data_IF_442395585015
#
_entry.id   IF_442395585015
#
_cell.length_a   1.000
_cell.length_b   1.000
_cell.length_c   1.000
_cell.angle_alpha   90.00
_cell.angle_beta   90.00
_cell.angle_gamma   90.00
#
_symmetry.space_group_name_H-M   'P 1'
#
loop_
_entity.id
_entity.type
_entity.pdbx_description
1 polymer ?
#
# COMPACT_ATOMS: atom_id res chain seq x y z
N UNK A 1 -47.84 41.69 -11.00
CA UNK A 1 -47.63 40.53 -10.86
C UNK A 1 -46.89 39.31 -11.14
N UNK A 2 -45.51 39.78 -11.09
CA UNK A 2 -44.69 38.92 -11.08
C UNK A 2 -44.46 38.17 -10.81
N UNK A 3 -44.10 36.61 -10.14
CA UNK A 3 -43.26 35.91 -9.10
C UNK A 3 -42.00 35.62 -10.15
N UNK A 4 -41.16 35.40 -9.24
CA UNK A 4 -39.77 34.90 -9.94
C UNK A 4 -40.16 33.23 -9.02
N UNK A 5 -39.61 32.27 -9.60
CA UNK A 5 -38.92 30.91 -9.40
C UNK A 5 -38.07 30.68 -8.81
N UNK A 6 -37.76 30.27 -7.35
CA UNK A 6 -37.28 30.19 -6.26
C UNK A 6 -36.14 29.04 -6.72
N UNK A 7 -35.21 29.10 -6.22
CA UNK A 7 -34.02 27.51 -7.00
C UNK A 7 -34.36 26.27 -6.15
N UNK A 8 -34.83 25.10 -6.46
CA UNK A 8 -34.83 23.89 -5.62
C UNK A 8 -33.36 23.43 -5.39
N UNK A 9 -33.47 23.75 -4.09
CA UNK A 9 -32.06 23.00 -3.55
C UNK A 9 -32.24 21.63 -3.49
N UNK A 10 -31.25 20.70 -3.96
CA UNK A 10 -31.19 19.68 -4.27
C UNK A 10 -30.26 18.61 -2.44
N UNK A 11 -31.70 18.71 -1.91
CA UNK A 11 -30.65 18.14 -0.32
C UNK A 11 -30.09 16.52 -1.28
N UNK A 12 -28.89 16.59 -1.06
CA UNK A 12 -27.83 14.96 -0.82
C UNK A 12 -29.14 14.32 0.78
N UNK A 13 -29.68 13.65 -0.03
CA UNK A 13 -30.38 12.35 0.90
C UNK A 13 -29.39 11.50 1.96
N UNK A 14 -28.54 12.15 2.30
CA UNK A 14 -27.84 10.85 3.64
C UNK A 14 -29.14 9.79 3.72
N UNK A 15 -28.71 8.65 3.42
CA UNK A 15 -29.44 7.14 3.89
C UNK A 15 -29.31 7.07 5.55
N UNK A 16 -30.84 7.73 6.48
CA UNK A 16 -30.72 7.71 7.50
C UNK A 16 -30.72 5.95 8.10
N UNK A 17 -30.39 5.19 8.61
CA UNK A 17 -30.44 3.97 8.99
C UNK A 17 -32.17 3.80 9.82
N UNK A 18 -32.76 3.07 9.01
CA UNK A 18 -33.95 2.53 8.80
C UNK A 18 -34.39 1.86 10.85
N UNK A 19 -36.00 1.92 11.31
CA UNK A 19 -36.25 1.87 12.32
C UNK A 19 -36.94 0.37 11.61
N UNK A 20 -36.69 -0.29 13.28
CA UNK A 20 -37.05 -2.01 12.95
C UNK A 20 -38.88 -2.35 12.69
N UNK A 21 -38.75 -2.87 11.88
CA UNK A 21 -40.52 -3.60 11.79
C UNK A 21 -40.61 -4.60 12.38
N UNK A 22 -41.79 -5.20 12.68
CA UNK A 22 -41.68 -6.90 13.34
C UNK A 22 -41.98 -8.00 12.81
N UNK A 23 -42.08 -7.42 11.01
CA UNK A 23 -41.76 -8.65 10.50
C UNK A 23 -40.93 -8.56 9.30
N UNK A 24 -40.14 -10.08 9.30
CA UNK A 24 -39.36 -9.96 7.98
C UNK A 24 -39.32 -9.65 6.71
N UNK A 25 -38.68 -8.29 6.55
CA UNK A 25 -39.25 -7.65 5.17
C UNK A 25 -38.53 -8.38 3.49
N UNK A 26 -37.89 -9.19 4.02
CA UNK A 26 -37.25 -9.99 2.59
C UNK A 26 -36.62 -11.21 3.00
N UNK A 27 -36.86 -12.34 2.06
CA UNK A 27 -36.49 -13.52 2.08
C UNK A 27 -34.68 -13.66 1.59
N UNK A 28 -33.60 -14.80 2.70
CA UNK A 28 -32.46 -14.41 1.95
C UNK A 28 -31.91 -14.92 0.63
N UNK A 29 -33.05 -15.48 -0.03
CA UNK A 29 -32.59 -15.76 -0.99
C UNK A 29 -32.98 -14.66 -2.57
N UNK A 30 -33.96 -13.80 -2.04
CA UNK A 30 -34.32 -12.90 -2.95
C UNK A 30 -33.09 -11.57 -3.22
N UNK A 31 -32.08 -11.38 -2.78
CA UNK A 31 -31.28 -10.31 -2.30
C UNK A 31 -30.19 -10.46 -3.90
N UNK A 32 -29.76 -9.45 -4.56
CA UNK A 32 -28.98 -9.34 -5.77
C UNK A 32 -27.96 -8.43 -5.48
N UNK A 33 -26.82 -8.87 -5.89
CA UNK A 33 -25.67 -8.04 -5.70
C UNK A 33 -26.19 -6.45 -6.18
N UNK A 34 -25.29 -5.71 -5.50
CA UNK A 34 -25.64 -4.33 -5.46
C UNK A 34 -26.62 -3.92 -4.79
N UNK A 35 -27.17 -4.57 -3.82
CA UNK A 35 -28.43 -4.04 -2.97
C UNK A 35 -27.49 -3.27 -1.34
N UNK A 36 -28.06 -2.68 -0.87
CA UNK A 36 -28.02 -2.18 0.65
C UNK A 36 -28.58 -2.48 1.44
N UNK A 37 -28.13 -3.28 2.58
CA UNK A 37 -28.73 -3.73 3.80
C UNK A 37 -28.32 -3.55 4.38
N UNK A 38 -29.05 -3.50 5.83
CA UNK A 38 -28.37 -3.35 7.49
C UNK A 38 -27.55 -4.76 7.91
N UNK A 39 -26.55 -4.31 8.39
CA UNK A 39 -25.79 -5.74 9.10
C UNK A 39 -25.20 -5.24 9.70
N UNK A 40 -25.05 -6.25 11.18
CA UNK A 40 -25.06 -6.26 11.85
C UNK A 40 -23.37 -6.38 12.11
N UNK A 41 -22.25 -5.41 12.51
CA UNK A 41 -21.00 -5.70 12.68
C UNK A 41 -20.63 -5.07 14.05
N UNK A 42 -19.47 -5.30 14.93
CA UNK A 42 -18.76 -5.07 16.46
C UNK A 42 -19.84 -4.67 17.38
N UNK A 43 -21.00 -5.24 16.97
CA UNK A 43 -22.23 -4.85 17.92
C UNK A 43 -23.32 -3.92 17.35
N UNK A 44 -23.10 -3.27 16.38
CA UNK A 44 -23.77 -2.29 15.80
C UNK A 44 -24.77 -2.64 14.50
N UNK A 45 -25.95 -1.70 14.50
CA UNK A 45 -26.19 -2.15 12.44
C UNK A 45 -25.73 -1.56 12.00
N UNK A 46 -25.12 -1.22 10.93
CA UNK A 46 -24.75 -0.53 10.05
C UNK A 46 -25.64 -1.05 7.83
N UNK A 47 -25.04 0.17 7.67
CA UNK A 47 -25.59 0.06 6.19
C UNK A 47 -24.72 -0.76 5.22
N UNK A 48 -24.85 -1.69 5.16
CA UNK A 48 -23.75 -2.31 4.01
C UNK A 48 -24.24 -2.78 2.32
N UNK A 49 -23.06 -2.89 1.45
CA UNK A 49 -23.61 -2.61 0.12
C UNK A 49 -23.04 -4.59 0.16
N UNK A 50 -23.98 -5.26 -0.56
CA UNK A 50 -23.79 -6.63 -1.23
C UNK A 50 -22.71 -6.45 -2.40
N UNK A 51 -21.57 -6.73 -2.39
CA UNK A 51 -20.78 -6.59 -3.73
C UNK A 51 -20.61 -8.09 -4.13
N UNK A 52 -21.03 -9.21 -3.04
CA UNK A 52 -20.80 -10.49 -3.84
C UNK A 52 -22.06 -11.48 -3.05
N UNK A 53 -22.50 -12.69 -3.57
CA UNK A 53 -22.98 -13.78 -3.03
C UNK A 53 -22.63 -14.79 -3.23
N UNK A 54 -22.55 -15.95 -2.70
CA UNK A 54 -21.76 -17.31 -2.95
C UNK A 54 -22.37 -18.30 -1.97
N UNK A 55 -22.50 -19.62 -2.38
CA UNK A 55 -23.00 -20.73 -1.94
C UNK A 55 -21.94 -21.07 -1.32
N UNK A 56 -21.35 -21.69 -0.08
CA UNK A 56 -20.15 -22.02 0.16
C UNK A 56 -20.85 -23.38 1.61
N UNK A 57 -20.56 -24.62 0.59
CA UNK A 57 -21.00 -25.89 1.59
C UNK A 57 -22.60 -25.58 2.13
N UNK A 58 -23.32 -25.97 0.85
CA UNK A 58 -24.70 -25.47 1.32
C UNK A 58 -24.99 -23.94 2.24
N UNK A 59 -24.57 -22.97 2.40
CA UNK A 59 -24.45 -21.91 3.13
C UNK A 59 -24.75 -20.73 1.96
N UNK A 60 -25.62 -19.59 3.01
CA UNK A 60 -25.48 -18.89 1.73
C UNK A 60 -24.67 -17.56 2.25
N UNK A 61 -23.33 -16.81 1.22
CA UNK A 61 -22.84 -15.83 2.21
C UNK A 61 -22.51 -14.80 1.45
N UNK A 62 -22.74 -13.68 1.90
CA UNK A 62 -22.74 -12.35 1.16
C UNK A 62 -21.58 -11.71 1.53
N UNK A 63 -20.75 -11.02 0.40
CA UNK A 63 -19.51 -10.35 0.90
C UNK A 63 -19.98 -8.34 0.94
N UNK A 64 -20.15 -7.97 1.87
CA UNK A 64 -20.57 -6.65 2.19
C UNK A 64 -19.66 -5.76 2.77
N UNK A 65 -19.51 -4.45 1.71
CA UNK A 65 -18.86 -3.30 2.20
C UNK A 65 -19.58 -2.16 3.04
N UNK A 66 -19.28 -2.15 3.99
CA UNK A 66 -19.83 -0.96 5.13
C UNK A 66 -19.74 0.23 4.83
N UNK A 67 -21.03 0.80 4.59
CA UNK A 67 -20.89 2.31 3.88
C UNK A 67 -19.86 3.04 5.15
N UNK A 68 -19.33 3.91 4.79
CA UNK A 68 -17.94 4.88 5.15
C UNK A 68 -17.02 4.26 6.08
N UNK A 69 -17.17 2.94 5.54
CA UNK A 69 -15.68 2.03 6.38
C UNK A 69 -14.45 1.89 4.92
N UNK A 70 -13.63 1.84 5.59
CA UNK A 70 -12.41 1.75 4.43
C UNK A 70 -12.63 0.00 3.65
N UNK A 71 -12.50 0.02 2.02
CA UNK A 71 -12.59 -1.20 1.92
C UNK A 71 -11.59 -2.54 1.90
N UNK A 72 -10.65 -1.83 3.03
CA UNK A 72 -10.34 -3.55 3.49
C UNK A 72 -10.61 -3.88 4.71
N UNK A 73 -12.21 -3.70 5.46
CA UNK A 73 -12.71 -3.56 6.59
C UNK A 73 -14.41 -4.49 6.00
N UNK A 74 -14.26 -5.10 4.73
CA UNK A 74 -15.54 -5.03 3.69
C UNK A 74 -15.33 -6.87 4.10
N UNK A 75 -16.26 -7.76 4.85
CA UNK A 75 -16.17 -9.21 5.34
C UNK A 75 -17.32 -10.39 4.49
N UNK A 76 -17.11 -11.23 5.00
CA UNK A 76 -18.24 -12.05 4.57
C UNK A 76 -19.20 -12.34 5.59
N UNK A 77 -20.21 -12.21 5.54
CA UNK A 77 -21.33 -12.58 6.41
C UNK A 77 -22.17 -12.92 5.86
N UNK A 78 -22.52 -14.36 6.76
CA UNK A 78 -23.75 -15.53 6.91
C UNK A 78 -24.84 -14.44 6.92
N UNK A 79 -26.07 -15.25 6.08
CA UNK A 79 -27.61 -15.12 6.45
C UNK A 79 -28.23 -14.28 8.17
N UNK A 80 -27.34 -14.75 8.71
CA UNK A 80 -27.48 -14.45 10.41
C UNK A 80 -26.88 -12.85 10.85
N UNK A 81 -26.45 -12.77 10.33
CA UNK A 81 -25.85 -10.74 10.33
C UNK A 81 -26.74 -10.22 9.59
N UNK A 82 -27.51 -10.45 8.54
CA UNK A 82 -28.36 -9.34 8.08
C UNK A 82 -29.52 -8.74 8.79
N UNK A 83 -29.74 -8.02 9.29
CA UNK A 83 -31.35 -7.71 9.54
C UNK A 83 -32.49 -7.42 8.95
N UNK A 84 -32.82 -8.83 8.21
CA UNK A 84 -33.94 -9.12 7.33
C UNK A 84 -35.57 -8.27 8.04
N UNK A 85 -35.59 -7.57 9.28
CA UNK A 85 -36.57 -6.62 9.96
C UNK A 85 -36.46 -4.86 9.17
N UNK A 86 -35.53 -5.03 8.38
CA UNK A 86 -35.13 -3.25 7.95
C UNK A 86 -35.31 -3.34 6.47
N UNK A 87 -35.69 -2.59 5.75
CA UNK A 87 -35.88 -2.50 4.39
C UNK A 87 -34.57 -2.59 3.66
N UNK A 88 -34.35 -3.26 2.55
CA UNK A 88 -33.67 -3.57 1.41
C UNK A 88 -33.46 -2.22 0.51
N UNK A 89 -32.42 -1.63 0.63
CA UNK A 89 -32.04 -0.72 -0.65
C UNK A 89 -31.88 -1.27 -1.88
N UNK A 90 -32.90 -1.71 -3.12
CA UNK A 90 -32.48 -2.21 -4.55
C UNK A 90 -31.77 -1.18 -4.94
N UNK A 91 -30.46 -1.41 -6.29
CA UNK A 91 -29.63 -0.61 -6.67
C UNK A 91 -30.70 0.35 -7.86
N UNK A 92 -30.63 1.53 -7.77
CA UNK A 92 -31.77 2.27 -9.04
C UNK A 92 -30.52 1.97 -10.23
N UNK A 93 -31.53 1.46 -11.43
CA UNK A 93 -31.23 0.83 -12.50
C UNK A 93 -30.58 2.44 -13.26
N UNK A 94 -28.94 2.01 -13.39
CA UNK A 94 -27.92 2.36 -14.26
C UNK A 94 -28.66 3.33 -15.72
N UNK A 95 -29.21 4.40 -15.90
CA UNK A 95 -29.26 5.43 -16.43
C UNK A 95 -27.75 4.97 -17.82
N UNK A 96 -28.14 4.35 -18.99
CA UNK A 96 -27.26 4.02 -19.97
C UNK A 96 -27.01 5.41 -20.24
N UNK A 97 -25.73 6.02 -20.45
CA UNK A 97 -25.26 6.69 -20.93
C UNK A 97 -24.91 6.61 -22.39
N UNK A 98 -25.93 7.55 -23.52
CA UNK A 98 -26.12 7.58 -24.67
C UNK A 98 -24.46 8.01 -25.69
N UNK A 99 -24.07 6.73 -25.58
CA UNK A 99 -22.66 7.16 -26.91
C UNK A 99 -23.39 8.31 -27.62
N UNK A 100 -22.71 9.54 -27.77
CA UNK A 100 -22.73 10.41 -28.93
C UNK A 100 -21.84 9.60 -29.72
N UNK A 101 -22.25 9.55 -30.73
CA UNK A 101 -21.33 9.09 -32.12
C UNK A 101 -21.42 10.37 -32.55
N UNK A 102 -20.51 11.31 -32.93
CA UNK A 102 -20.15 12.42 -33.92
C UNK A 102 -19.58 11.84 -35.07
N UNK A 103 -20.65 11.63 -35.78
CA UNK A 103 -19.74 11.89 -37.28
C UNK A 103 -18.53 12.63 -37.79
N UNK A 104 -17.87 12.36 -38.76
CA UNK A 104 -16.85 13.32 -39.52
C UNK A 104 -17.87 14.07 -40.42
N UNK A 105 -17.22 15.46 -40.27
CA UNK A 105 -17.50 16.20 -41.48
C UNK A 105 -16.43 17.39 -41.42
N UNK A 106 -15.19 17.77 -42.33
CA UNK A 106 -14.38 18.65 -42.04
C UNK A 106 -15.33 20.03 -42.56
N UNK A 107 -14.31 21.27 -42.83
CA UNK A 107 -13.71 22.29 -43.95
C UNK A 107 -12.81 23.31 -42.91
N UNK A 108 -11.70 23.29 -43.55
CA UNK A 108 -10.60 24.81 -43.34
C UNK A 108 -11.58 26.08 -43.09
N UNK A 109 -11.04 27.22 -42.93
CA UNK A 109 -9.52 27.82 -43.01
C UNK A 109 -9.43 28.94 -41.96
N UNK A 110 -8.16 29.04 -41.90
CA UNK A 110 -7.65 30.65 -41.88
C UNK A 110 -8.11 31.52 -40.24
N UNK A 111 -7.50 32.56 -39.99
CA UNK A 111 -5.49 33.25 -39.79
C UNK A 111 -5.95 34.06 -39.08
N UNK A 112 -4.31 34.23 -37.91
CA UNK A 112 -4.07 35.73 -38.21
C UNK A 112 -4.95 36.18 -36.97
N UNK A 113 -3.51 36.80 -36.24
CA UNK A 113 -3.25 38.21 -35.24
C UNK A 113 -4.16 38.75 -34.38
N UNK A 114 -4.15 39.59 -33.01
CA UNK A 114 -3.11 40.11 -32.54
C UNK A 114 -3.44 40.77 -31.20
N UNK A 115 -2.43 40.88 -30.25
CA UNK A 115 -2.50 42.03 -29.74
C UNK A 115 -3.36 42.39 -28.55
N UNK A 116 -2.82 42.74 -26.90
CA UNK A 116 -2.24 44.05 -26.36
C UNK A 116 -3.37 44.56 -25.33
N UNK A 117 -3.14 44.16 -24.26
CA UNK A 117 -2.17 45.31 -22.84
C UNK A 117 -3.83 45.48 -21.62
N UNK A 118 -3.01 45.60 -20.76
CA UNK A 118 -3.88 46.31 -19.16
C UNK A 118 -4.19 45.80 -17.89
N UNK A 119 -3.14 45.64 -17.27
CA UNK A 119 -2.66 46.57 -16.19
C UNK A 119 -3.82 47.14 -15.47
N UNK A 120 -3.67 46.64 -13.85
CA UNK A 120 -3.58 47.64 -12.68
C UNK A 120 -3.63 46.45 -11.84
N UNK A 121 -2.35 46.51 -10.85
CA UNK A 121 -2.43 47.45 -9.50
C UNK A 121 -3.05 47.08 -8.05
N UNK A 122 -2.24 46.32 -7.01
CA UNK A 122 -2.36 46.91 -5.71
C UNK A 122 -3.90 47.05 -4.52
N UNK A 123 -3.35 45.85 -3.66
CA UNK A 123 -3.42 46.20 -2.37
C UNK A 123 -3.37 45.33 -1.16
N UNK A 124 -2.31 44.71 -0.46
CA UNK A 124 -2.42 44.59 0.44
C UNK A 124 -3.19 45.30 2.27
N UNK A 125 -3.84 45.00 2.84
CA UNK A 125 -3.59 45.40 4.12
C UNK A 125 -3.77 43.95 5.45
N UNK A 126 -2.72 43.88 6.64
CA UNK A 126 -2.42 43.22 7.39
C UNK A 126 -3.46 43.20 8.04
N UNK A 127 -3.97 41.99 9.19
CA UNK A 127 -3.87 42.29 10.85
C UNK A 127 -3.43 41.13 11.37
N UNK A 128 -2.80 41.30 12.55
CA UNK A 128 -2.57 40.27 13.71
C UNK A 128 -3.17 40.64 14.88
N UNK A 129 -3.13 39.40 15.56
CA UNK A 129 -3.39 39.07 16.99
C UNK A 129 -3.12 37.88 17.83
N UNK A 130 -1.89 37.47 18.33
CA UNK A 130 -1.83 36.97 19.95
C UNK A 130 -2.79 36.73 20.60
N UNK A 131 -2.90 35.85 21.70
CA UNK A 131 -2.58 35.11 22.52
C UNK A 131 -3.12 34.14 23.63
N UNK A 132 -2.81 32.92 24.13
CA UNK A 132 -2.71 32.60 25.65
C UNK A 132 -2.99 30.83 25.26
N UNK A 133 -2.58 30.36 26.43
CA UNK A 133 -2.65 29.23 26.70
C UNK A 133 -3.32 28.56 28.13
N UNK A 134 -2.68 27.08 28.49
CA UNK A 134 -2.36 26.65 29.67
C UNK A 134 -2.81 25.19 29.79
N UNK A 135 -1.90 24.39 30.24
CA UNK A 135 -1.01 23.44 30.60
C UNK A 135 -2.44 22.42 31.34
N UNK A 136 -2.41 20.89 30.76
CA UNK A 136 -2.11 19.87 31.39
C UNK A 136 -1.74 18.21 31.10
N UNK A 137 -1.02 17.47 31.42
CA UNK A 137 -0.58 16.19 31.95
C UNK A 137 -1.35 14.65 30.77
N UNK A 138 -0.68 14.26 30.19
CA UNK A 138 -0.53 12.58 30.78
C UNK A 138 -1.51 11.55 29.23
N UNK A 139 -0.83 11.58 28.84
CA UNK A 139 -1.87 10.17 28.31
C UNK A 139 -1.28 9.51 26.72
N UNK A 140 -0.39 8.21 27.01
CA UNK A 140 0.43 7.94 25.56
C UNK A 140 -0.19 7.63 24.66
N UNK A 141 -0.75 8.82 23.70
CA UNK A 141 -1.09 8.66 22.44
C UNK A 141 -0.18 9.14 21.08
N UNK A 142 0.16 8.30 20.60
CA UNK A 142 0.87 8.71 19.40
C UNK A 142 -0.07 9.96 18.59
N UNK A 143 0.77 11.27 18.53
CA UNK A 143 0.66 12.69 18.45
C UNK A 143 0.70 12.25 17.12
N UNK A 144 0.00 12.00 16.10
CA UNK A 144 -0.33 12.24 14.88
C UNK A 144 -0.47 13.30 14.34
N UNK A 145 -0.90 14.30 14.87
CA UNK A 145 -1.11 16.04 14.90
C UNK A 145 0.01 17.02 15.09
N UNK A 146 0.94 16.58 15.13
CA UNK A 146 2.42 17.24 14.87
C UNK A 146 3.30 17.14 13.90
N UNK A 147 2.68 16.47 12.92
CA UNK A 147 3.02 17.12 11.29
C UNK A 147 2.14 18.42 10.94
N UNK A 148 2.86 19.40 11.19
CA UNK A 148 2.62 20.42 10.88
C UNK A 148 2.94 20.56 9.48
N UNK A 149 2.13 20.24 8.58
CA UNK A 149 2.18 20.39 6.91
C UNK A 149 1.14 21.56 6.81
N UNK A 150 2.04 22.80 7.27
CA UNK A 150 1.56 24.09 6.71
C UNK A 150 2.74 24.47 6.44
N UNK A 151 3.01 24.54 4.77
CA UNK A 151 3.35 24.94 3.93
C UNK A 151 2.58 26.29 3.57
N UNK A 152 2.68 27.67 4.11
CA UNK A 152 2.10 28.98 3.48
C UNK A 152 1.65 28.82 2.13
N UNK A 153 0.04 28.31 2.07
CA UNK A 153 -0.41 28.38 1.18
C UNK A 153 -0.30 29.90 0.15
N UNK A 154 0.30 29.87 -1.00
CA UNK A 154 -0.09 30.89 -2.15
C UNK A 154 -1.34 31.17 -2.15
N UNK A 155 -2.03 32.07 -1.97
CA UNK A 155 -3.30 32.44 -2.43
C UNK A 155 -3.69 31.96 -3.70
N UNK A 156 -4.89 31.59 -4.26
CA UNK A 156 -5.75 30.78 -5.48
C UNK A 156 -5.60 29.70 -6.02
N UNK A 157 -4.69 28.32 -5.77
CA UNK A 157 -5.01 27.38 -6.06
C UNK A 157 -5.12 25.99 -5.21
N UNK A 158 -6.48 25.90 -4.41
CA UNK A 158 -6.90 24.85 -3.77
C UNK A 158 -6.77 23.13 -4.74
N UNK A 159 -5.77 23.08 -5.09
CA UNK A 159 -5.71 21.73 -5.90
C UNK A 159 -5.64 20.86 -4.22
N UNK A 160 -6.87 20.15 -4.08
CA UNK A 160 -6.90 19.39 -2.77
C UNK A 160 -5.98 18.03 -3.39
N UNK A 161 -5.80 17.53 -1.92
CA UNK A 161 -4.58 16.35 -2.04
C UNK A 161 -5.66 15.10 -2.65
N UNK A 162 -6.34 15.12 -2.49
CA UNK A 162 -7.12 14.11 -3.66
C UNK A 162 -6.74 14.08 -4.61
N UNK A 163 -6.65 15.12 -5.85
CA UNK A 163 -6.38 15.32 -7.07
C UNK A 163 -4.93 15.05 -7.24
N UNK A 164 -3.80 15.26 -6.73
CA UNK A 164 -2.23 14.63 -6.41
C UNK A 164 -2.44 13.59 -6.11
N UNK A 165 -3.07 13.40 -5.42
CA UNK A 165 -3.26 11.55 -5.58
C UNK A 165 -4.15 10.75 -6.72
N UNK A 166 -4.94 11.43 -7.29
CA UNK A 166 -5.44 10.88 -8.81
C UNK A 166 -4.26 11.30 -9.78
N UNK A 167 -3.94 11.62 -9.83
CA UNK A 167 -3.08 12.56 -11.03
C UNK A 167 -1.44 11.62 -10.64
N UNK A 168 -1.24 11.25 -10.03
CA UNK A 168 -0.31 10.23 -9.85
C UNK A 168 -0.47 8.77 -9.72
N UNK A 169 -1.60 8.52 -10.15
CA UNK A 169 -2.33 7.04 -10.45
C UNK A 169 -3.17 7.48 -11.88
N UNK A 170 -2.49 8.53 -12.44
CA UNK A 170 -2.95 8.30 -13.72
C UNK A 170 -1.98 7.84 -15.00
N UNK A 171 -0.87 8.18 -14.74
CA UNK A 171 0.68 7.91 -14.97
C UNK A 171 1.06 7.08 -15.34
N UNK A 172 0.48 5.63 -15.17
CA UNK A 172 1.32 4.39 -15.46
C UNK A 172 -0.11 3.48 -16.06
N UNK A 173 0.60 2.63 -17.26
CA UNK A 173 -0.58 1.85 -17.59
C UNK A 173 -1.38 0.87 -15.88
N UNK A 174 -2.43 1.04 -15.94
CA UNK A 174 -2.84 0.48 -14.63
C UNK A 174 -3.74 -0.56 -16.42
N UNK A 175 -3.52 -1.63 -15.85
CA UNK A 175 -3.87 -2.99 -16.64
C UNK A 175 -5.60 -2.91 -16.31
N UNK A 176 -6.29 -2.39 -17.18
CA UNK A 176 -7.95 -2.36 -16.86
C UNK A 176 -8.66 -3.73 -17.09
N UNK A 177 -8.21 -4.44 -16.21
CA UNK A 177 -9.15 -5.92 -16.49
C UNK A 177 -8.62 -6.75 -15.51
N UNK A 178 -9.06 -6.39 -13.88
CA UNK A 178 -9.71 -6.88 -13.32
C UNK A 178 -11.49 -7.70 -12.69
N UNK A 179 -11.45 -8.53 -13.10
CA UNK A 179 -12.50 -9.59 -12.76
C UNK A 179 -13.34 -9.31 -11.69
N UNK A 180 -14.89 -9.04 -11.63
CA UNK A 180 -15.38 -8.43 -10.57
C UNK A 180 -15.32 -9.40 -9.60
N UNK A 181 -15.14 -10.70 -9.48
CA UNK A 181 -14.58 -11.70 -8.51
C UNK A 181 -13.36 -11.16 -7.69
N UNK A 182 -12.58 -10.59 -8.40
CA UNK A 182 -11.08 -10.34 -7.93
C UNK A 182 -11.37 -9.42 -6.99
N UNK A 183 -12.40 -8.03 -6.62
CA UNK A 183 -12.42 -7.61 -5.74
C UNK A 183 -12.98 -7.54 -4.27
N UNK A 184 -13.30 -9.35 -4.40
CA UNK A 184 -13.65 -9.46 -2.71
C UNK A 184 -12.58 -11.42 -2.30
N UNK A 185 -12.71 -10.68 -1.19
CA UNK A 185 -11.71 -11.62 -0.58
C UNK A 185 -11.92 -12.73 -0.83
N UNK A 186 -11.12 -13.76 -0.80
CA UNK A 186 -11.40 -15.18 -0.97
C UNK A 186 -11.75 -16.14 0.69
N UNK A 187 -10.75 -15.61 1.32
CA UNK A 187 -10.76 -16.37 2.49
C UNK A 187 -11.21 -14.98 4.11
N UNK A 188 -11.99 -15.91 4.78
CA UNK A 188 -12.09 -14.77 6.06
C UNK A 188 -11.20 -15.08 6.98
N UNK A 189 -10.14 -16.05 7.37
CA UNK A 189 -9.42 -16.07 8.01
C UNK A 189 -8.04 -16.72 7.68
N UNK A 190 -6.87 -16.46 7.79
CA UNK A 190 -5.44 -17.01 7.22
C UNK A 190 -4.51 -17.14 8.85
N UNK A 191 -4.89 -18.88 9.03
CA UNK A 191 -3.42 -19.08 9.93
C UNK A 191 -2.32 -19.51 10.05
N UNK A 192 -1.27 -18.75 10.28
CA UNK A 192 0.12 -18.71 10.17
C UNK A 192 1.11 -19.23 11.36
N UNK A 193 1.08 -20.02 11.21
CA UNK A 193 1.83 -20.88 12.74
C UNK A 193 0.69 -20.26 14.09
N UNK A 194 1.34 -19.36 14.85
CA UNK A 194 0.84 -19.20 16.11
C UNK A 194 -0.06 -17.92 15.88
N UNK A 195 -0.38 -17.64 14.71
CA UNK A 195 -0.87 -16.29 14.58
C UNK A 195 -2.27 -16.58 13.53
N UNK A 196 -3.22 -15.80 13.40
CA UNK A 196 -4.44 -16.18 13.11
C UNK A 196 -4.79 -14.06 12.59
N UNK A 197 -5.09 -14.56 11.21
CA UNK A 197 -4.60 -13.25 10.10
C UNK A 197 -5.59 -12.70 9.28
N UNK A 198 -6.36 -11.82 9.58
CA UNK A 198 -7.43 -11.79 8.25
C UNK A 198 -6.73 -11.22 6.86
N UNK A 199 -7.35 -11.44 5.83
CA UNK A 199 -6.59 -11.23 4.34
C UNK A 199 -7.12 -9.20 3.95
N UNK A 200 -6.31 -8.95 3.33
CA UNK A 200 -6.99 -7.07 2.58
C UNK A 200 -7.66 -7.98 1.48
N UNK A 201 -6.79 -8.45 0.69
CA UNK A 201 -7.21 -8.60 -0.90
C UNK A 201 -7.87 -10.13 -1.18
N UNK A 202 -7.91 -10.11 -2.22
CA UNK A 202 -8.02 -11.44 -3.00
C UNK A 202 -6.82 -11.97 -3.58
N UNK A 203 -6.43 -13.23 -3.06
CA UNK A 203 -5.78 -14.20 -3.90
C UNK A 203 -5.81 -15.21 -4.53
N UNK A 204 -5.15 -15.45 -5.79
CA UNK A 204 -5.69 -16.55 -6.29
C UNK A 204 -5.10 -18.07 -5.84
N UNK A 205 -5.62 -18.03 -5.11
CA UNK A 205 -5.34 -19.78 -4.25
C UNK A 205 -5.88 -21.05 -5.11
N UNK A 206 -5.81 -22.30 -5.38
CA UNK A 206 -6.79 -22.82 -6.00
C UNK A 206 -8.14 -22.99 -5.49
N UNK A 207 -9.22 -23.34 -6.36
CA UNK A 207 -10.67 -23.15 -6.33
C UNK A 207 -11.34 -23.83 -5.18
N UNK A 208 -10.53 -24.87 -5.09
CA UNK A 208 -10.72 -25.63 -3.93
C UNK A 208 -10.88 -25.48 -2.73
N UNK A 209 -9.98 -24.66 -2.22
CA UNK A 209 -9.77 -23.87 -1.07
C UNK A 209 -10.60 -22.92 -1.01
N UNK A 210 -11.58 -22.59 -1.85
CA UNK A 210 -11.76 -20.76 -1.65
C UNK A 210 -13.44 -21.46 -0.95
N UNK A 211 -13.98 -22.77 -0.69
CA UNK A 211 -14.91 -23.13 -0.32
C UNK A 211 -14.98 -23.08 1.34
N UNK A 212 -13.36 -23.31 1.70
CA UNK A 212 -13.30 -22.83 3.35
C UNK A 212 -13.02 -21.32 3.49
N UNK A 213 -13.34 -21.10 5.13
CA UNK A 213 -13.19 -19.75 5.56
C UNK A 213 -11.86 -19.67 5.82
N UNK A 214 -11.20 -20.55 6.15
CA UNK A 214 -10.33 -20.64 6.97
C UNK A 214 -9.04 -21.28 6.23
N UNK A 215 -7.96 -21.27 6.15
CA UNK A 215 -6.79 -21.83 5.48
C UNK A 215 -5.79 -21.81 6.35
N UNK A 216 -4.70 -22.33 6.68
CA UNK A 216 -3.75 -23.00 7.21
C UNK A 216 -2.29 -22.90 6.17
N UNK A 217 -1.31 -21.97 6.71
CA UNK A 217 -0.24 -21.55 5.99
C UNK A 217 0.92 -22.25 7.05
N UNK A 218 1.73 -23.02 6.44
CA UNK A 218 3.26 -23.02 7.16
C UNK A 218 4.23 -22.17 6.81
N UNK A 219 4.56 -21.74 8.36
CA UNK A 219 5.77 -20.94 8.48
C UNK A 219 6.80 -20.67 8.09
N UNK A 220 7.29 -22.65 7.70
CA UNK A 220 8.22 -23.13 6.90
C UNK A 220 8.54 -22.60 5.63
N UNK A 221 7.68 -23.33 5.03
CA UNK A 221 7.07 -24.21 3.46
C UNK A 221 6.58 -23.01 3.28
N UNK A 222 5.45 -22.20 3.68
CA UNK A 222 4.79 -21.50 3.05
C UNK A 222 3.38 -22.21 2.58
N UNK A 223 3.67 -23.68 2.33
CA UNK A 223 2.39 -24.43 2.18
C UNK A 223 1.01 -23.92 2.87
N UNK A 224 -0.34 -24.31 1.94
CA UNK A 224 -1.29 -24.10 2.42
C UNK A 224 -2.16 -25.37 2.37
N UNK A 225 -3.07 -25.28 3.38
CA UNK A 225 -3.90 -26.45 3.37
C UNK A 225 -5.58 -25.86 4.11
N UNK A 226 -5.92 -26.92 3.72
CA UNK A 226 -7.66 -26.41 4.18
C UNK A 226 -8.11 -27.37 5.08
N UNK A 227 -7.46 -28.37 5.45
CA UNK A 227 -7.98 -29.04 6.25
C UNK A 227 -6.72 -29.24 7.42
N UNK A 228 -6.74 -28.91 8.71
CA UNK A 228 -6.29 -29.10 10.14
C UNK A 228 -5.29 -30.52 10.06
N UNK A 229 -6.18 -31.21 9.97
CA UNK A 229 -5.86 -32.84 10.34
C UNK A 229 -4.76 -33.40 8.91
N UNK A 230 -4.40 -32.59 7.88
CA UNK A 230 -3.33 -32.43 6.45
C UNK A 230 -2.29 -31.88 7.14
N UNK A 231 -2.97 -30.07 7.49
CA UNK A 231 -1.57 -29.83 8.62
C UNK A 231 -0.88 -30.10 9.00
N UNK A 232 -1.39 -30.67 9.97
CA UNK A 232 -0.85 -31.36 11.11
C UNK A 232 -0.20 -33.27 11.08
N UNK A 233 -0.46 -33.49 9.36
CA UNK A 233 0.67 -34.48 9.18
C UNK A 233 1.39 -34.04 8.48
N UNK A 234 1.74 -32.94 7.70
CA UNK A 234 2.92 -32.19 7.16
C UNK A 234 3.49 -31.92 8.15
N UNK A 235 3.09 -31.14 9.41
CA UNK A 235 4.03 -30.74 10.05
C UNK A 235 5.07 -31.72 10.84
N UNK A 236 4.69 -32.78 10.83
CA UNK A 236 5.36 -33.84 11.81
C UNK A 236 6.10 -34.52 10.81
N UNK A 237 6.36 -34.06 9.45
CA UNK A 237 7.48 -34.95 7.91
C UNK A 237 7.93 -33.57 7.94
N UNK A 238 7.62 -32.27 7.99
CA UNK A 238 8.47 -31.48 7.33
C UNK A 238 9.45 -30.71 8.70
N UNK A 239 10.90 -31.11 7.98
CA UNK A 239 12.36 -30.96 8.39
C UNK A 239 13.00 -29.51 8.52
N UNK A 240 12.01 -28.83 7.16
CA UNK A 240 13.14 -27.32 7.08
C UNK A 240 11.83 -26.49 8.11
N UNK A 241 13.10 -25.62 8.83
CA UNK A 241 12.83 -24.62 9.81
C UNK A 241 13.54 -23.12 9.27
N UNK A 242 13.67 -23.33 8.06
CA UNK A 242 14.44 -21.84 7.56
C UNK A 242 13.68 -21.60 5.91
N UNK A 243 13.88 -20.55 5.41
CA UNK A 243 13.55 -20.24 4.04
C UNK A 243 14.81 -21.22 3.27
N UNK A 244 14.35 -21.37 1.90
CA UNK A 244 14.96 -22.40 1.19
C UNK A 244 16.01 -21.73 0.30
N UNK A 245 17.10 -21.06 0.89
CA UNK A 245 17.71 -20.56 0.26
C UNK A 245 18.97 -20.41 0.77
N UNK A 246 19.79 -19.12 0.36
CA UNK A 246 21.33 -18.63 1.18
C UNK A 246 21.48 -17.84 1.98
N UNK A 247 22.05 -18.25 3.31
CA UNK A 247 21.75 -17.28 4.37
C UNK A 247 22.67 -16.04 3.87
N UNK A 248 22.91 -14.56 3.07
CA UNK A 248 23.52 -13.59 3.22
C UNK A 248 23.94 -12.74 4.09
N UNK A 249 22.93 -12.57 5.01
CA UNK A 249 23.14 -11.85 6.11
C UNK A 249 23.01 -12.47 7.44
N UNK A 250 23.93 -12.36 8.76
CA UNK A 250 22.93 -12.71 9.77
C UNK A 250 23.67 -11.77 10.90
N UNK A 251 22.65 -11.60 11.95
CA UNK A 251 22.80 -10.48 12.85
C UNK A 251 21.90 -11.29 14.05
N UNK A 252 22.35 -10.47 14.76
CA UNK A 252 21.64 -11.00 16.39
C UNK A 252 20.20 -11.03 16.30
N UNK A 253 19.64 -9.98 15.86
CA UNK A 253 18.01 -10.23 15.77
C UNK A 253 17.05 -10.70 14.42
N UNK A 254 17.92 -10.01 13.17
CA UNK A 254 17.77 -10.90 11.65
C UNK A 254 18.33 -11.67 11.47
N UNK A 255 17.65 -12.76 9.92
CA UNK A 255 19.01 -13.13 9.03
C UNK A 255 17.78 -12.90 7.74
N UNK A 256 18.90 -12.98 6.81
CA UNK A 256 18.29 -12.49 5.25
C UNK A 256 18.80 -13.89 4.67
N UNK A 257 17.50 -14.73 3.70
CA UNK A 257 17.50 -15.19 3.14
C UNK A 257 18.08 -15.01 1.73
N UNK A 258 18.70 -15.45 0.34
CA UNK A 258 18.77 -14.86 -0.83
C UNK A 258 18.07 -16.42 -1.51
N UNK A 259 17.11 -16.43 -1.90
CA UNK A 259 16.20 -17.77 -2.94
C UNK A 259 16.05 -17.30 -4.23
N UNK A 260 16.29 -17.64 -5.17
CA UNK A 260 16.10 -17.83 -7.12
C UNK A 260 14.83 -18.56 -7.09
N UNK A 261 13.73 -17.65 -7.45
CA UNK A 261 12.47 -18.05 -7.99
C UNK A 261 12.71 -19.26 -9.12
N UNK A 262 13.76 -19.39 -9.81
CA UNK A 262 13.70 -20.25 -10.49
C UNK A 262 14.06 -21.25 -10.09
N UNK A 263 14.85 -21.51 -9.17
CA UNK A 263 15.64 -23.00 -8.21
C UNK A 263 14.50 -23.08 -7.47
N UNK A 264 13.58 -22.18 -6.55
CA UNK A 264 12.68 -22.79 -5.72
C UNK A 264 11.42 -22.49 -6.02
N UNK A 265 10.87 -22.76 -7.23
CA UNK A 265 9.54 -22.40 -7.96
C UNK A 265 8.58 -22.57 -6.92
N UNK A 266 8.36 -24.01 -6.30
CA UNK A 266 6.98 -24.00 -4.97
C UNK A 266 7.53 -22.78 -4.30
N UNK A 267 8.31 -22.62 -3.24
CA UNK A 267 8.20 -22.16 -2.56
C UNK A 267 7.81 -20.60 -2.12
N UNK A 268 8.48 -20.08 -3.53
CA UNK A 268 8.08 -18.42 -4.25
C UNK A 268 6.66 -18.55 -4.70
N UNK A 269 6.43 -19.46 -5.14
CA UNK A 269 4.88 -19.54 -5.76
C UNK A 269 3.89 -19.12 -4.41
N UNK A 270 3.94 -20.16 -3.50
CA UNK A 270 3.46 -20.01 -2.04
C UNK A 270 3.87 -18.64 -1.58
N UNK A 271 4.56 -17.96 -1.44
CA UNK A 271 4.93 -16.71 -1.06
C UNK A 271 4.07 -15.59 -1.66
N UNK A 272 4.16 -15.74 -3.27
CA UNK A 272 3.43 -15.27 -4.16
C UNK A 272 1.89 -14.66 -3.63
N UNK A 273 1.50 -16.24 -3.62
CA UNK A 273 0.10 -16.33 -3.32
C UNK A 273 -0.15 -15.96 -1.48
N UNK A 274 0.52 -15.57 -0.81
CA UNK A 274 0.87 -15.12 0.26
C UNK A 274 0.82 -14.06 0.88
N UNK A 275 1.28 -13.21 -0.27
CA UNK A 275 1.93 -11.78 -0.63
C UNK A 275 0.38 -11.10 -1.05
N UNK A 276 0.00 -11.72 -1.73
CA UNK A 276 -1.14 -11.18 -2.95
C UNK A 276 -2.67 -11.03 -1.73
N UNK A 277 -2.60 -11.96 -1.12
CA UNK A 277 -3.72 -11.22 0.61
C UNK A 277 -3.37 -10.23 1.13
N UNK A 278 -2.42 -9.03 1.04
CA UNK A 278 -2.31 -7.96 1.26
C UNK A 278 -1.35 -6.87 0.85
N UNK A 279 -1.52 -7.49 -0.35
CA UNK A 279 -1.01 -6.17 -1.58
C UNK A 279 -1.90 -6.69 -2.81
N UNK A 280 -2.57 -5.33 -2.96
CA UNK A 280 -3.71 -5.43 -4.35
C UNK A 280 -3.41 -5.27 -5.26
N UNK A 281 -2.07 -4.48 -5.78
CA UNK A 281 -1.46 -4.91 -7.16
C UNK A 281 -0.39 -5.65 -7.35
N UNK A 282 -0.73 -7.07 -7.51
CA UNK A 282 -0.01 -8.19 -7.79
C UNK A 282 0.12 -8.64 -8.65
N UNK A 283 0.96 -8.61 -10.16
CA UNK A 283 0.38 -8.78 -11.69
C UNK A 283 0.67 -10.54 -11.15
N UNK A 284 2.35 -11.15 -11.05
CA UNK A 284 2.82 -12.12 -11.44
C UNK A 284 3.35 -12.71 -10.13
N UNK A 285 2.74 -13.91 -10.10
CA UNK A 285 2.43 -14.67 -8.74
C UNK A 285 2.47 -16.17 -9.42
N UNK A 286 2.74 -16.65 -10.61
CA UNK A 286 3.05 -18.01 -10.90
C UNK A 286 4.41 -17.95 -11.86
N UNK A 287 4.66 -17.20 -12.52
CA UNK A 287 5.94 -17.16 -12.92
C UNK A 287 7.27 -16.21 -12.04
N UNK A 288 7.84 -17.02 -11.60
CA UNK A 288 8.41 -16.53 -10.59
C UNK A 288 9.77 -16.69 -10.61
N UNK A 289 10.08 -17.31 -12.05
CA UNK A 289 11.54 -17.71 -12.78
C UNK A 289 12.68 -16.48 -12.63
N UNK A 290 11.71 -15.19 -13.16
CA UNK A 290 12.97 -13.72 -12.88
C UNK A 290 13.02 -13.05 -11.67
N UNK A 291 12.43 -13.35 -10.99
CA UNK A 291 12.82 -12.79 -9.87
C UNK A 291 14.05 -13.54 -8.47
N UNK A 292 14.51 -13.03 -7.72
CA UNK A 292 14.85 -12.83 -6.65
C UNK A 292 14.25 -12.89 -5.42
N UNK A 293 14.15 -13.19 -4.31
CA UNK A 293 13.37 -13.35 -3.26
C UNK A 293 14.40 -12.77 -2.23
N UNK A 294 14.67 -12.07 -1.47
CA UNK A 294 15.42 -11.59 0.13
C UNK A 294 13.94 -11.45 1.26
N UNK A 295 14.61 -12.89 1.52
CA UNK A 295 13.33 -13.14 3.40
C UNK A 295 14.21 -12.88 4.45
N UNK A 296 13.68 -12.00 4.69
CA UNK A 296 14.46 -11.55 6.25
C UNK A 296 13.34 -12.41 7.69
N UNK A 297 14.11 -12.84 8.57
CA UNK A 297 13.78 -13.46 9.32
C UNK A 297 14.18 -13.40 10.42
N UNK A 298 13.20 -13.86 11.69
CA UNK A 298 13.52 -13.79 12.96
C UNK A 298 13.64 -15.23 13.29
N UNK A 299 14.84 -15.46 14.35
CA UNK A 299 15.57 -16.78 15.09
C UNK A 299 14.46 -16.80 16.06
N UNK A 300 14.30 -17.82 16.10
CA UNK A 300 13.71 -18.17 17.57
C UNK A 300 14.36 -19.97 17.64
N UNK A 301 13.69 -20.58 19.35
CA UNK A 301 14.68 -22.00 19.26
C UNK A 301 13.69 -22.29 18.44
N UNK A 302 12.96 -22.51 18.03
CA UNK A 302 12.67 -23.09 16.81
C UNK A 302 12.64 -23.02 15.63
N UNK A 303 13.39 -22.18 15.03
CA UNK A 303 14.16 -21.89 14.03
C UNK A 303 13.72 -20.46 13.11
N UNK A 304 13.96 -20.39 11.99
CA UNK A 304 13.57 -19.00 11.70
C UNK A 304 12.49 -18.72 11.36
N UNK A 305 11.55 -18.09 11.76
CA UNK A 305 10.58 -17.45 11.77
C UNK A 305 10.43 -15.63 10.36
N UNK A 306 9.86 -16.42 9.43
CA UNK A 306 9.59 -15.19 8.71
C UNK A 306 8.58 -14.03 8.65
N UNK A 307 9.48 -12.95 8.28
CA UNK A 307 8.55 -11.82 8.83
C UNK A 307 8.01 -10.88 7.77
N UNK A 308 8.88 -11.05 6.86
CA UNK A 308 8.84 -10.33 5.40
C UNK A 308 9.41 -10.45 4.72
N UNK A 309 9.15 -9.86 3.37
CA UNK A 309 10.83 -10.14 2.18
C UNK A 309 10.53 -9.25 1.28
N UNK A 310 11.26 -8.68 0.17
CA UNK A 310 11.17 -8.27 -1.05
C UNK A 310 11.72 -8.56 -2.39
N UNK A 311 11.04 -8.37 -3.16
CA UNK A 311 11.65 -9.62 -4.43
C UNK A 311 12.37 -8.15 -5.84
N UNK A 312 13.23 -8.83 -6.17
CA UNK A 312 13.78 -7.87 -7.04
C UNK A 312 14.34 -8.72 -8.69
N UNK A 313 13.60 -7.85 -9.45
CA UNK A 313 14.01 -8.48 -10.91
C UNK A 313 15.76 -8.93 -10.98
N UNK A 314 15.95 -10.31 -11.75
CA UNK A 314 17.34 -10.56 -12.24
C UNK A 314 18.04 -9.39 -13.04
N UNK A 315 16.61 -8.93 -14.22
CA UNK A 315 17.38 -7.87 -14.79
C UNK A 315 16.10 -6.71 -15.01
N UNK A 316 15.84 -5.91 -14.86
CA UNK A 316 15.06 -4.64 -14.72
C UNK A 316 15.48 -3.35 -15.60
N UNK A 317 15.03 -3.28 -16.44
CA UNK A 317 14.84 -2.14 -18.03
C UNK A 317 15.19 -0.75 -17.12
N UNK A 318 14.27 -0.56 -15.68
CA UNK A 318 14.04 0.43 -15.14
C UNK A 318 14.99 0.73 -13.86
N UNK A 319 15.87 -0.33 -13.85
CA UNK A 319 16.85 -0.22 -12.44
C UNK A 319 16.03 -0.23 -11.01
N UNK A 320 15.18 -0.99 -11.15
CA UNK A 320 14.36 -1.17 -10.17
C UNK A 320 14.75 -2.25 -8.82
N UNK A 321 15.43 -1.06 -7.88
CA UNK A 321 15.89 -2.23 -6.75
C UNK A 321 15.00 -3.02 -5.70
N UNK A 322 13.69 -3.02 -6.27
CA UNK A 322 12.56 -3.50 -5.29
C UNK A 322 10.90 -3.61 -6.58
N UNK A 323 10.69 -4.71 -6.65
CA UNK A 323 9.79 -5.10 -7.40
C UNK A 323 8.22 -5.15 -6.42
N UNK A 324 8.13 -5.76 -5.26
CA UNK A 324 7.56 -5.72 -4.40
C UNK A 324 8.06 -5.97 -2.94
N UNK A 325 7.32 -5.49 -2.26
CA UNK A 325 8.03 -5.41 -0.61
C UNK A 325 6.50 -5.65 0.20
N UNK A 326 7.05 -6.55 1.16
CA UNK A 326 5.67 -6.90 2.21
C UNK A 326 6.77 -7.34 3.60
N UNK A 327 5.84 -6.69 4.85
CA UNK A 327 5.76 -7.27 6.11
C UNK A 327 4.86 -7.74 6.16
N UNK A 328 4.75 -9.19 7.04
CA UNK A 328 3.71 -9.62 7.27
C UNK A 328 2.85 -9.02 8.23
N UNK A 329 1.48 -8.88 8.59
CA UNK A 329 0.22 -8.00 9.51
C UNK A 329 1.15 -8.26 10.73
N UNK A 330 1.32 -9.44 11.13
CA UNK A 330 1.44 -9.56 12.73
C UNK A 330 2.92 -8.96 13.14
N UNK A 331 3.63 -8.71 12.44
CA UNK A 331 4.96 -8.16 12.31
C UNK A 331 5.16 -6.40 12.49
N UNK A 332 3.66 -5.83 11.62
CA UNK A 332 3.80 -4.70 11.36
C UNK A 332 3.66 -3.26 12.39
N UNK A 333 4.86 -2.54 12.10
CA UNK A 333 4.94 -1.42 13.05
C UNK A 333 6.27 -1.55 14.11
N UNK A 334 6.40 -2.73 13.82
CA UNK A 334 8.19 -3.37 14.43
C UNK A 334 9.51 -2.42 14.12
N UNK A 335 9.06 -1.59 12.77
CA UNK A 335 10.31 -1.44 11.92
C UNK A 335 11.31 -2.20 11.24
N UNK A 336 10.46 -3.61 10.83
CA UNK A 336 10.96 -4.26 10.13
C UNK A 336 11.13 -3.90 8.44
N UNK A 337 9.84 -3.00 8.12
CA UNK A 337 9.68 -2.94 7.12
C UNK A 337 10.82 -1.73 6.67
N UNK A 338 11.71 -0.86 7.62
CA UNK A 338 12.83 0.16 7.35
C UNK A 338 13.86 -0.77 7.18
N UNK A 339 14.05 -1.97 7.95
CA UNK A 339 15.13 -3.06 7.63
C UNK A 339 14.94 -3.35 6.15
N UNK A 340 14.18 -3.94 6.13
CA UNK A 340 13.78 -4.69 4.32
C UNK A 340 14.28 -3.33 3.64
N UNK A 341 13.72 -2.28 3.11
CA UNK A 341 13.73 -1.36 2.76
C UNK A 341 15.37 -0.34 2.94
N UNK A 342 16.35 -1.54 3.92
CA UNK A 342 17.98 -1.01 3.91
C UNK A 342 18.36 -1.95 3.42
N UNK A 343 17.89 -3.05 3.49
CA UNK A 343 18.97 -3.90 2.76
C UNK A 343 18.93 -4.19 1.50
N UNK A 344 17.94 -4.03 0.70
CA UNK A 344 17.42 -3.32 -0.45
C UNK A 344 18.66 -2.17 -1.29
N UNK A 345 18.90 -1.32 -0.04
CA UNK A 345 20.10 -0.20 -0.65
C UNK A 345 21.36 -0.85 -0.57
N UNK A 346 21.36 -1.73 0.61
CA UNK A 346 22.97 -2.34 0.64
C UNK A 346 22.97 -3.33 -0.36
N UNK A 347 22.44 -3.64 -1.41
CA UNK A 347 22.76 -4.38 -2.02
C UNK A 347 22.90 -3.49 -3.44
N UNK A 348 21.80 -2.25 -3.27
CA UNK A 348 22.27 -1.51 -4.61
C UNK A 348 23.82 -0.64 -4.77
N UNK A 349 24.22 -0.54 -3.13
CA UNK A 349 25.42 -0.02 -3.24
C UNK A 349 26.61 -1.05 -3.35
N UNK A 350 26.14 -2.31 -2.87
CA UNK A 350 27.39 -3.86 -3.40
C UNK A 350 27.52 -3.42 -5.05
N UNK A 351 26.17 -3.45 -5.97
CA UNK A 351 26.69 -3.44 -6.85
C UNK A 351 26.94 -2.30 -7.77
N UNK A 352 27.53 -0.89 -6.55
CA UNK A 352 27.48 0.35 -7.59
C UNK A 352 26.83 0.71 -8.66
N UNK A 353 25.17 0.55 -8.32
CA UNK A 353 23.99 1.19 -8.82
C UNK A 353 23.23 1.39 -7.79
N UNK A 354 22.48 2.55 -8.74
CA UNK A 354 21.69 3.42 -7.67
C UNK A 354 19.84 2.61 -8.25
N UNK A 355 18.82 3.00 -7.68
CA UNK A 355 17.60 2.46 -7.36
C UNK A 355 17.08 2.52 -6.83
N UNK A 356 15.49 2.63 -7.61
CA UNK A 356 14.57 2.94 -6.81
C UNK A 356 13.50 2.28 -6.48
N UNK A 357 12.14 2.09 -6.03
CA UNK A 357 11.43 1.03 -5.83
C UNK A 357 10.56 1.09 -7.37
N UNK A 358 9.19 -0.10 -7.62
CA UNK A 358 9.06 -0.40 -8.45
C UNK A 358 7.81 0.81 -8.46
N UNK A 359 7.06 1.19 -9.30
CA UNK A 359 5.82 2.14 -9.27
C UNK A 359 4.59 1.53 -10.36
N UNK A 360 3.30 1.73 -9.86
CA UNK A 360 3.32 2.73 -8.37
C UNK A 360 3.23 1.70 -6.63
N UNK A 361 3.69 2.34 -6.30
CA UNK A 361 3.80 2.39 -5.00
C UNK A 361 2.29 2.08 -4.12
N UNK A 362 2.33 0.91 -3.01
CA UNK A 362 1.04 1.15 -2.07
C UNK A 362 1.16 2.94 -1.25
N UNK A 363 0.05 3.12 -0.71
CA UNK A 363 -0.05 4.27 0.03
C UNK A 363 1.11 4.09 1.22
N UNK A 364 1.13 2.90 1.89
CA UNK A 364 2.11 2.20 3.13
C UNK A 364 3.13 2.22 2.61
N UNK A 365 3.55 1.48 1.53
CA UNK A 365 5.01 1.66 0.82
C UNK A 365 5.62 2.78 1.04
N UNK A 366 4.99 3.99 0.47
CA UNK A 366 5.38 5.16 0.22
C UNK A 366 5.46 6.04 0.92
N UNK A 367 4.65 5.88 2.34
CA UNK A 367 4.98 6.55 3.29
C UNK A 367 6.01 5.76 4.02
N UNK A 368 6.26 4.80 4.37
CA UNK A 368 7.64 3.85 4.77
C UNK A 368 8.88 4.17 3.72
N UNK A 369 9.14 4.54 2.44
CA UNK A 369 10.06 4.93 1.62
C UNK A 369 10.52 6.64 1.91
N UNK A 370 9.69 7.37 1.87
CA UNK A 370 9.90 8.71 2.25
C UNK A 370 10.45 8.82 3.57
N UNK A 371 10.23 7.94 4.45
CA UNK A 371 10.29 7.94 6.07
C UNK A 371 11.54 7.78 6.02
N UNK A 372 12.26 6.41 5.69
CA UNK A 372 13.44 6.05 5.46
C UNK A 372 14.51 6.81 4.60
N UNK A 373 14.33 7.38 3.05
CA UNK A 373 15.01 8.44 2.68
C UNK A 373 15.14 9.57 3.44
N UNK A 374 14.11 10.63 3.99
CA UNK A 374 14.08 11.31 4.82
C UNK A 374 15.20 11.30 5.96
N UNK A 375 14.89 9.87 6.82
CA UNK A 375 15.79 9.55 8.13
C UNK A 375 17.26 9.30 7.33
N UNK A 376 17.84 8.61 6.23
CA UNK A 376 18.77 8.33 6.13
C UNK A 376 19.40 9.92 5.08
N UNK A 377 18.53 10.56 4.52
CA UNK A 377 19.42 12.25 4.24
C UNK A 377 19.87 12.50 5.64
N UNK A 378 19.02 13.22 6.54
CA UNK A 378 19.20 13.67 7.32
C UNK A 378 20.53 13.00 8.02
N UNK A 379 20.71 11.59 8.22
CA UNK A 379 21.98 11.08 9.19
C UNK A 379 22.84 11.96 8.21
N UNK A 380 22.80 11.41 6.63
CA UNK A 380 24.52 11.81 6.04
C UNK A 380 24.84 13.14 6.20
N UNK A 381 23.61 14.07 5.97
CA UNK A 381 23.69 15.71 5.85
C UNK A 381 24.81 16.24 7.67
N UNK A 382 24.12 15.32 8.60
CA UNK A 382 24.87 15.36 10.18
C UNK A 382 26.27 15.08 10.18
N UNK A 383 26.52 13.85 9.68
CA UNK A 383 27.59 13.21 9.52
C UNK A 383 28.86 13.88 8.45
N UNK A 384 28.43 14.52 7.40
CA UNK A 384 29.51 15.22 6.43
C UNK A 384 29.53 16.14 6.63
N UNK A 385 28.33 17.05 7.32
CA UNK A 385 28.52 18.64 7.25
C UNK A 385 28.30 19.60 6.42
N UNK A 386 27.81 20.51 6.08
CA UNK A 386 27.01 21.48 5.88
C UNK A 386 27.26 21.63 3.91
N UNK A 387 28.22 21.36 3.25
CA UNK A 387 28.67 20.93 1.79
C UNK A 387 28.28 19.45 1.33
N UNK A 388 27.53 18.77 1.05
CA UNK A 388 27.70 17.98 0.30
C UNK A 388 26.33 18.05 -1.01
N UNK A 389 27.07 17.64 -1.93
CA UNK A 389 26.26 17.45 -3.04
C UNK A 389 25.37 16.57 -3.25
N UNK A 390 24.19 17.00 -4.70
CA UNK A 390 23.18 15.70 -4.24
C UNK A 390 24.02 14.37 -5.30
N UNK A 391 25.12 13.89 -6.23
CA UNK A 391 25.61 13.49 -6.70
C UNK A 391 26.46 12.62 -5.38
N UNK A 392 26.70 13.15 -4.63
CA UNK A 392 27.65 12.40 -3.29
C UNK A 392 26.68 11.92 -2.39
N UNK A 393 25.58 12.32 -2.33
CA UNK A 393 24.21 11.83 -1.87
C UNK A 393 24.24 10.44 -2.02
N UNK A 394 23.76 10.44 -4.33
CA UNK A 394 23.70 9.48 -4.55
C UNK A 394 24.33 8.39 -4.76
N UNK A 395 25.72 8.74 -4.63
CA UNK A 395 27.06 7.49 -4.54
C UNK A 395 26.85 7.03 -3.28
N UNK A 396 26.39 7.52 -2.03
CA UNK A 396 26.93 7.06 -0.95
C UNK A 396 25.56 6.01 -0.38
N UNK A 397 24.32 6.34 -1.01
CA UNK A 397 22.71 5.78 -0.81
C UNK A 397 22.66 5.34 -1.63
N UNK A 398 22.71 4.66 -2.86
CA UNK A 398 22.43 4.60 -3.81
C UNK A 398 21.13 4.76 -4.38
N UNK A 399 20.69 6.15 -4.31
CA UNK A 399 18.96 6.42 -3.93
C UNK A 399 19.25 7.27 -5.21
N UNK A 400 18.05 7.11 -6.49
CA UNK A 400 18.06 7.95 -7.65
C UNK A 400 18.05 9.58 -7.17
N UNK A 401 18.92 10.60 -7.99
CA UNK A 401 19.14 12.07 -7.91
C UNK A 401 17.08 12.45 -8.12
N UNK A 402 16.07 11.62 -8.45
CA UNK A 402 14.85 12.31 -8.43
C UNK A 402 14.43 12.12 -6.82
N UNK A 403 14.68 10.90 -6.51
CA UNK A 403 14.08 10.63 -5.00
C UNK A 403 14.50 11.39 -3.85
N UNK A 404 15.92 11.67 -3.96
CA UNK A 404 16.88 13.03 -3.36
C UNK A 404 15.98 13.71 -3.45
N UNK A 405 15.75 14.38 -4.17
CA UNK A 405 15.21 16.11 -4.88
C UNK A 405 14.07 15.91 -4.06
N UNK A 406 13.20 15.05 -4.50
CA UNK A 406 12.02 14.40 -3.81
C UNK A 406 11.42 14.84 -2.62
N UNK A 407 12.59 13.86 -2.01
CA UNK A 407 12.88 14.44 -0.21
C UNK A 407 13.26 15.82 0.12
N UNK A 408 14.26 16.18 -0.67
CA UNK A 408 14.81 16.96 -0.17
C UNK A 408 13.69 18.26 -0.25
N UNK A 409 12.98 18.42 -1.25
CA UNK A 409 11.89 19.42 -1.35
C UNK A 409 10.54 19.48 -0.18
N UNK A 410 10.46 18.08 0.06
CA UNK A 410 9.62 18.20 1.34
C UNK A 410 9.85 18.15 2.63
N UNK A 411 10.95 18.04 2.67
CA UNK A 411 12.14 18.49 4.20
C UNK A 411 12.26 20.05 3.81
N UNK A 412 11.55 21.20 2.61
CA UNK A 412 12.18 22.59 2.85
C UNK A 412 13.48 22.53 2.70
N UNK A 413 14.38 21.52 2.21
CA UNK A 413 15.95 21.86 2.41
C UNK A 413 16.36 22.37 1.22
N UNK A 414 15.87 21.99 0.28
CA UNK A 414 16.32 22.51 -1.41
C UNK A 414 16.19 23.84 -1.42
N UNK A 415 17.33 24.60 -1.65
CA UNK A 415 17.06 26.56 -2.61
C UNK A 415 18.01 25.92 -3.77
N UNK A 416 17.16 26.97 -4.45
CA UNK A 416 17.70 27.32 -5.95
C UNK A 416 18.60 28.95 -5.89
N UNK A 417 19.95 28.72 -6.16
CA UNK A 417 21.21 29.68 -6.37
C UNK A 417 21.71 29.55 -7.23
N UNK A 418 21.88 30.47 -8.45
CA UNK A 418 22.91 30.70 -9.91
C UNK A 418 22.67 29.37 -10.08
N UNK A 419 21.46 28.50 -10.76
CA UNK A 419 21.34 27.94 -11.75
C UNK A 419 21.65 26.24 -10.86
N UNK A 420 22.22 26.24 -9.41
CA UNK A 420 22.18 25.42 -9.10
C UNK A 420 21.40 24.66 -7.54
N UNK A 421 21.18 23.63 -7.51
CA UNK A 421 20.57 22.94 -6.45
C UNK A 421 21.60 23.07 -4.96
N UNK A 422 21.26 24.00 -4.18
CA UNK A 422 22.42 23.96 -2.73
C UNK A 422 20.75 23.40 -1.10
N UNK A 423 21.43 22.70 -0.65
CA UNK A 423 20.98 21.87 0.50
C UNK A 423 21.38 23.69 1.31
N UNK A 424 20.16 23.24 2.45
CA UNK A 424 20.10 24.27 3.37
C UNK A 424 19.55 23.07 4.45
N UNK A 425 20.62 23.15 5.31
CA UNK A 425 20.26 22.69 6.98
C UNK A 425 19.04 23.52 7.67
N UNK A 426 18.02 23.27 8.27
CA UNK A 426 17.08 24.05 8.67
C UNK A 426 17.46 23.67 10.68
N UNK A 427 17.00 24.63 11.03
CA UNK A 427 16.88 24.03 12.73
C UNK A 427 16.12 22.80 13.26
N UNK A 428 14.66 22.55 12.25
CA UNK A 428 13.74 21.58 12.40
C UNK A 428 14.49 20.21 11.96
N UNK A 429 15.52 19.64 11.08
CA UNK A 429 16.21 19.20 10.71
C UNK A 429 16.75 18.60 11.44
N UNK A 430 17.28 19.46 12.63
CA UNK A 430 18.59 19.52 13.76
C UNK A 430 17.64 18.67 14.51
N UNK A 431 16.00 19.06 15.15
CA UNK A 431 15.44 18.47 16.11
C UNK A 431 14.96 17.64 15.73
N UNK A 432 14.71 16.88 14.26
CA UNK A 432 13.90 15.36 13.92
C UNK A 432 15.14 14.38 14.09
N UNK A 433 16.28 14.57 13.95
CA UNK A 433 17.71 13.93 13.89
C UNK A 433 17.51 14.04 15.36
N UNK A 434 17.73 14.81 16.30
CA UNK A 434 17.81 14.54 17.51
C UNK A 434 16.37 13.37 18.28
N UNK A 435 15.75 13.28 17.76
CA UNK A 435 14.42 12.65 17.68
C UNK A 435 14.88 11.28 17.59
N UNK A 436 15.00 11.01 16.55
CA UNK A 436 15.50 9.85 15.32
C UNK A 436 16.68 9.37 16.63
N UNK A 437 17.70 9.86 17.16
CA UNK A 437 18.91 9.21 17.82
C UNK A 437 18.38 8.63 19.03
N UNK A 438 17.40 9.35 20.04
CA UNK A 438 16.54 9.05 20.96
C UNK A 438 15.62 7.36 20.66
N UNK A 439 15.76 7.55 20.03
CA UNK A 439 14.83 6.13 19.76
C UNK A 439 15.22 4.63 19.29
N UNK A 440 16.64 4.76 19.26
CA UNK A 440 17.69 3.58 18.93
C UNK A 440 17.16 2.76 18.46
N UNK A 441 16.51 2.64 17.06
CA UNK A 441 16.41 1.71 16.19
C UNK A 441 17.20 0.61 15.45
N UNK A 442 17.29 -0.78 15.27
CA UNK A 442 18.17 -1.27 14.87
C UNK A 442 18.64 -1.04 13.40
N UNK A 443 19.67 -1.12 13.13
CA UNK A 443 19.89 -0.95 12.06
C UNK A 443 20.72 -1.82 11.52
N UNK A 444 21.02 -2.25 10.27
CA UNK A 444 21.98 -3.18 9.26
C UNK A 444 23.79 -3.19 9.34
N UNK A 445 23.99 -3.75 9.80
CA UNK A 445 25.26 -3.70 9.95
C UNK A 445 25.68 -3.98 8.60
N UNK A 446 26.32 -3.14 7.69
CA UNK A 446 27.27 -3.33 6.48
C UNK A 446 28.15 -4.52 5.89
N UNK A 447 28.96 -4.55 7.21
CA UNK A 447 29.67 -5.67 7.22
C UNK A 447 29.57 -7.09 7.78
N UNK A 448 28.71 -7.29 8.16
CA UNK A 448 27.94 -8.49 8.05
C UNK A 448 27.00 -9.36 6.75
N UNK A 449 27.26 -8.40 5.84
CA UNK A 449 26.93 -8.77 4.55
C UNK A 449 27.58 -9.63 3.70
N UNK A 450 27.43 -11.04 3.69
CA UNK A 450 28.27 -11.57 2.46
C UNK A 450 27.35 -12.19 1.23
N UNK A 451 27.22 -10.97 0.12
CA UNK A 451 26.36 -10.97 -0.44
C UNK A 451 27.74 -10.35 -1.66
N UNK A 452 27.57 -11.60 -2.99
CA UNK A 452 28.34 -10.85 -4.04
C UNK A 452 27.28 -10.35 -5.25
N UNK A 453 27.48 -9.67 -6.56
CA UNK A 453 26.13 -9.86 -7.25
C UNK A 453 26.36 -10.50 -7.96
N UNK A 454 24.85 -11.43 -7.97
CA UNK A 454 25.09 -12.88 -9.11
C UNK A 454 24.96 -13.06 -10.28
N UNK A 455 25.82 -13.30 -10.99
CA UNK A 455 26.08 -13.25 -12.71
C UNK A 455 24.86 -14.33 -13.12
N UNK A 456 23.90 -13.90 -13.88
CA UNK A 456 22.70 -14.85 -14.78
C UNK A 456 23.31 -14.79 -16.44
N UNK A 457 22.83 -16.16 -16.69
CA UNK A 457 23.47 -16.69 -18.41
C UNK A 457 21.82 -15.94 -18.58
N UNK A 458 21.75 -15.60 -20.37
CA UNK A 458 20.48 -15.38 -20.89
C UNK A 458 19.45 -15.90 -21.19
N UNK A 459 19.77 -17.29 -20.26
CA UNK A 459 18.30 -18.56 -20.60
C UNK A 459 17.67 -18.50 -18.86
N UNK A 460 18.79 -17.30 -18.07
CA UNK A 460 17.98 -17.18 -16.62
C UNK A 460 17.06 -15.95 -16.50
N UNK A 461 17.03 -15.17 -17.21
CA UNK A 461 16.93 -13.67 -17.34
C UNK A 461 15.55 -13.98 -18.57
N UNK A 462 15.03 -14.93 -18.69
CA UNK A 462 13.46 -15.10 -19.67
C UNK A 462 12.36 -15.46 -18.96
N UNK A 463 11.72 -14.70 -19.05
CA UNK A 463 10.09 -14.98 -18.83
C UNK A 463 9.58 -16.22 -19.51
N UNK A 464 9.24 -16.95 -19.02
CA UNK A 464 8.43 -18.59 -19.58
C UNK A 464 7.25 -18.22 -20.02
N UNK A 465 7.23 -17.60 -21.43
CA UNK A 465 6.30 -18.03 -22.26
C UNK A 465 5.32 -19.00 -22.36
#
# INVERSE_FOLDING_TARGET
MTASPEPIEIQEAKLVVPEQYSEEQFASDELKVGCTVSAFKDGEVRLAEVLSIQQKKNRLVFYVHYQDFNKRLDEWIEKDRIDYKRPVFWPKPKSEKKDKTKSNKGKNNKQIKSNNKGSSTVKQEDTSVDLSGKDSAGQDVMDLDNLNVQGLVKEGEELTREDEIKKLRTGGSMIQSHNEVSKVRNFSKVIIGKHIVEPWYFSPYPVELTEEDEIYICDFTLSFFGSRKQFERFRIKNTLRHPPGNEIYRDDVVSFFEIDGRRQRTWCRNLCLLSKLFLDHKTLYYDVDPFLFYCMTIRDELGHHLVGYFSKEKESADNYNVACILTLPQYQRHGYGKLLIQFSYELSKTEGKVGSPEKPLSDLGLLSYRAYWADTIVKLLMENGTETTIDEISAQTSMTTTDILHTLQTLNMLKYYKGQHIICLTDQVVKQYDRLIKRKRHVLDPAKLSWKPPVFTASQLRFGW
#
